data_IF_976414270691
#
_entry.id   IF_976414270691
#
_cell.length_a   1.000
_cell.length_b   1.000
_cell.length_c   1.000
_cell.angle_alpha   90.00
_cell.angle_beta   90.00
_cell.angle_gamma   90.00
#
_symmetry.space_group_name_H-M   'P 1'
#
loop_
_entity.id
_entity.type
_entity.pdbx_description
1 polymer ?
#
# COMPACT_ATOMS: atom_id res chain seq x y z
N UNK A 1 -0.61 -16.03 7.92
CA UNK A 1 0.12 -14.28 8.06
C UNK A 1 1.51 -14.90 7.84
N UNK A 2 2.34 -14.53 7.17
CA UNK A 2 3.60 -14.57 7.59
C UNK A 2 4.56 -12.98 7.28
N UNK A 3 4.74 -12.62 8.87
CA UNK A 3 5.42 -11.56 8.78
C UNK A 3 6.60 -10.75 9.48
N UNK A 4 6.95 -10.26 9.07
CA UNK A 4 8.35 -9.97 9.94
C UNK A 4 8.44 -8.78 10.82
N UNK A 5 9.60 -9.33 11.81
CA UNK A 5 9.80 -7.86 12.86
C UNK A 5 10.60 -7.65 12.88
N UNK A 6 11.76 -6.25 12.44
CA UNK A 6 12.63 -6.15 12.47
C UNK A 6 13.04 -5.30 13.99
N UNK A 7 13.66 -5.53 14.43
CA UNK A 7 14.52 -5.00 16.01
C UNK A 7 15.71 -4.68 16.08
N UNK A 8 15.52 -3.72 16.91
CA UNK A 8 16.57 -2.40 17.27
C UNK A 8 17.17 -0.94 15.86
N UNK A 9 15.88 -0.65 15.48
CA UNK A 9 16.43 -0.07 14.35
C UNK A 9 16.77 1.88 14.41
N UNK A 10 17.81 1.55 13.98
CA UNK A 10 18.22 3.02 14.20
C UNK A 10 18.20 3.89 13.08
N UNK A 11 17.36 4.92 12.81
CA UNK A 11 16.90 5.44 12.21
C UNK A 11 18.35 6.24 11.10
N UNK A 12 19.37 6.65 11.52
CA UNK A 12 20.43 7.25 11.12
C UNK A 12 21.43 6.38 10.99
N UNK A 13 21.24 4.94 11.12
CA UNK A 13 22.23 4.17 10.82
C UNK A 13 22.02 3.48 10.02
N UNK A 14 21.04 2.62 10.53
CA UNK A 14 20.29 1.36 9.54
C UNK A 14 19.71 1.24 8.22
N UNK A 15 19.24 3.14 7.72
CA UNK A 15 18.40 2.87 6.48
C UNK A 15 18.66 1.79 5.45
N UNK A 16 19.90 1.69 4.81
CA UNK A 16 19.96 0.84 3.74
C UNK A 16 19.43 -1.08 4.34
N UNK A 17 20.10 -1.37 5.50
CA UNK A 17 19.99 -2.44 6.06
C UNK A 17 18.54 -3.48 6.39
N UNK A 18 17.81 -2.51 6.60
CA UNK A 18 16.30 -2.64 7.45
C UNK A 18 15.43 -2.12 5.82
N UNK A 19 15.87 -1.75 5.14
CA UNK A 19 14.97 -1.14 3.46
C UNK A 19 15.16 -2.74 2.98
N UNK A 20 16.90 -3.45 3.08
CA UNK A 20 17.27 -4.78 1.84
C UNK A 20 16.07 -5.61 3.07
N UNK A 21 15.94 -5.88 4.28
CA UNK A 21 15.26 -6.64 5.38
C UNK A 21 14.11 -6.49 4.71
N UNK A 22 13.22 -5.30 4.80
CA UNK A 22 12.18 -5.12 3.93
C UNK A 22 11.47 -5.30 2.57
N UNK A 23 12.92 -5.37 2.09
CA UNK A 23 12.44 -5.56 0.28
C UNK A 23 12.54 -8.00 -0.01
N UNK A 24 13.57 -8.06 1.01
CA UNK A 24 13.77 -9.30 1.43
C UNK A 24 12.66 -9.79 1.48
N UNK A 25 11.88 -9.67 2.68
CA UNK A 25 10.33 -10.01 2.97
C UNK A 25 9.25 -10.03 2.07
N UNK A 26 8.86 -8.99 1.40
CA UNK A 26 8.71 -8.93 0.08
C UNK A 26 8.58 -10.01 -0.92
N UNK A 27 10.03 -9.62 -1.33
CA UNK A 27 10.46 -10.90 -2.65
C UNK A 27 10.37 -12.20 -2.00
N UNK A 28 10.47 -12.49 -0.93
CA UNK A 28 10.49 -13.85 -0.50
C UNK A 28 9.14 -14.12 0.02
N UNK A 29 7.79 -13.66 -0.35
CA UNK A 29 6.74 -14.08 0.21
C UNK A 29 5.65 -13.73 1.38
N UNK A 30 6.36 -12.71 2.62
CA UNK A 30 6.08 -12.45 3.57
C UNK A 30 4.72 -11.22 3.25
N UNK A 31 3.82 -11.10 3.95
CA UNK A 31 3.00 -10.33 3.56
C UNK A 31 2.96 -9.23 4.33
N UNK A 32 3.67 -8.98 5.59
CA UNK A 32 3.85 -7.19 6.27
C UNK A 32 5.62 -7.47 6.89
N UNK A 33 6.37 -6.40 7.25
CA UNK A 33 7.17 -5.95 7.94
C UNK A 33 6.80 -5.13 9.31
N UNK A 34 7.09 -5.26 10.06
CA UNK A 34 6.66 -4.45 11.71
C UNK A 34 8.18 -3.45 11.67
N UNK A 35 8.25 -2.83 12.30
CA UNK A 35 9.68 -1.96 12.54
C UNK A 35 9.60 -1.50 14.12
N UNK A 36 10.67 -1.43 14.73
CA UNK A 36 10.57 -1.33 16.05
C UNK A 36 10.30 0.67 16.31
N UNK A 37 11.54 1.25 15.79
CA UNK A 37 11.42 2.34 15.72
C UNK A 37 10.95 3.18 14.30
N UNK A 38 9.87 4.30 14.83
CA UNK A 38 8.93 5.07 13.90
C UNK A 38 10.23 5.45 12.79
N UNK A 39 9.74 5.40 11.16
CA UNK A 39 10.45 5.64 10.16
C UNK A 39 9.95 5.76 9.00
N UNK A 40 9.04 7.58 8.91
CA UNK A 40 8.35 7.63 7.64
C UNK A 40 9.16 7.53 6.54
N UNK A 41 10.29 7.89 6.09
CA UNK A 41 10.75 7.36 5.20
C UNK A 41 11.00 6.40 4.80
N UNK A 42 11.69 5.35 5.38
CA UNK A 42 11.22 4.05 5.36
C UNK A 42 9.83 3.22 4.90
N UNK A 43 8.87 3.68 5.69
CA UNK A 43 7.86 3.40 5.06
C UNK A 43 7.32 3.61 3.61
N UNK A 44 8.05 4.84 2.80
CA UNK A 44 7.46 5.58 1.89
C UNK A 44 8.26 5.04 0.86
N UNK A 45 9.65 4.57 0.95
CA UNK A 45 10.22 3.66 0.10
C UNK A 45 10.17 2.12 -0.23
N UNK A 46 9.22 1.83 0.82
CA UNK A 46 8.76 0.38 0.56
C UNK A 46 7.56 0.37 -0.08
N UNK A 47 6.78 1.30 0.31
CA UNK A 47 5.18 1.74 -0.19
C UNK A 47 5.82 2.20 -2.13
N UNK A 48 6.52 2.73 -2.12
CA UNK A 48 7.20 3.52 -3.82
C UNK A 48 7.22 1.99 -4.33
N UNK A 49 8.10 1.15 -3.27
CA UNK A 49 8.44 -0.30 -3.95
C UNK A 49 7.35 -1.18 -4.47
N UNK A 50 5.92 -1.14 -3.45
CA UNK A 50 4.86 -2.31 -3.42
C UNK A 50 4.28 -1.47 -4.78
N UNK A 51 3.78 0.24 -5.12
CA UNK A 51 3.13 0.98 -6.12
C UNK A 51 3.71 0.66 -7.38
N UNK A 52 5.08 0.29 -7.64
CA UNK A 52 5.57 0.56 -8.84
C UNK A 52 6.04 -1.26 -9.48
N UNK A 53 6.39 -2.24 -8.34
CA UNK A 53 6.51 -2.92 -8.68
C UNK A 53 5.47 -4.30 -8.30
N UNK A 54 4.19 -4.05 -7.88
CA UNK A 54 2.84 -4.49 -7.66
C UNK A 54 3.07 -5.39 -6.34
N UNK A 55 1.73 -6.44 -5.95
CA UNK A 55 1.40 -6.82 -4.63
C UNK A 55 1.12 -6.04 -3.60
N UNK A 56 0.98 -6.75 -1.74
CA UNK A 56 -0.12 -6.61 -1.29
C UNK A 56 1.10 -6.44 0.03
N UNK A 57 2.16 -6.01 -0.17
CA UNK A 57 2.82 -5.81 1.22
C UNK A 57 3.22 -4.75 2.01
N UNK A 58 2.73 -4.89 3.44
CA UNK A 58 2.84 -3.33 4.09
C UNK A 58 3.97 -3.58 4.96
N UNK A 59 3.95 -2.30 5.14
CA UNK A 59 5.24 -2.02 6.10
C UNK A 59 4.48 -1.17 7.26
N UNK A 60 4.89 -1.04 8.42
CA UNK A 60 4.27 -0.29 9.78
C UNK A 60 6.23 -0.15 11.35
N UNK A 61 6.18 1.10 11.07
CA UNK A 61 7.46 1.34 11.90
C UNK A 61 6.86 2.00 12.82
N UNK A 62 7.68 2.31 14.56
CA UNK A 62 6.97 2.77 15.38
C UNK A 62 6.38 1.68 16.50
N UNK A 63 6.35 0.35 16.35
CA UNK A 63 5.87 -0.62 16.70
C UNK A 63 6.70 -1.04 17.98
N UNK A 64 5.74 -0.93 19.37
CA UNK A 64 6.22 -1.50 20.30
C UNK A 64 6.18 -3.05 20.24
N UNK A 65 7.43 -3.59 20.30
CA UNK A 65 7.51 -5.17 19.70
C UNK A 65 7.26 -5.84 21.34
N UNK A 66 7.16 -5.39 22.32
CA UNK A 66 6.90 -6.30 23.23
C UNK A 66 5.21 -6.21 23.22
N UNK A 67 4.59 -5.62 23.30
CA UNK A 67 2.97 -5.76 23.33
C UNK A 67 2.61 -6.06 22.52
N UNK A 68 3.10 -5.69 20.90
CA UNK A 68 3.37 -6.48 19.64
C UNK A 68 3.13 -8.45 19.53
N UNK A 69 4.11 -8.70 20.45
CA UNK A 69 4.23 -10.44 20.14
C UNK A 69 3.57 -11.16 21.15
N UNK A 70 3.37 -10.25 22.01
CA UNK A 70 2.14 -10.71 23.42
C UNK A 70 0.73 -10.91 22.40
N UNK A 71 0.49 -9.73 21.77
CA UNK A 71 -0.72 -9.91 20.42
C UNK A 71 -0.70 -11.00 19.62
N UNK A 72 0.30 -11.69 18.91
CA UNK A 72 0.50 -12.29 18.47
C UNK A 72 0.06 -13.61 18.27
N UNK A 73 -0.76 -13.87 17.56
CA UNK A 73 -1.88 -15.30 17.51
C UNK A 73 -0.97 -16.61 17.35
N UNK A 74 -0.18 -16.55 16.19
CA UNK A 74 0.61 -17.62 15.32
C UNK A 74 2.12 -17.94 16.24
N UNK A 75 3.10 -18.28 15.33
CA UNK A 75 4.11 -19.25 16.29
C UNK A 75 5.74 -17.62 15.61
N UNK A 76 6.50 -17.63 16.67
CA UNK A 76 7.10 -16.96 17.01
C UNK A 76 8.63 -17.53 16.99
N UNK A 77 8.99 -16.55 15.51
CA UNK A 77 10.54 -17.74 15.08
C UNK A 77 11.41 -16.28 15.17
N UNK A 78 12.37 -16.46 16.17
CA UNK A 78 13.18 -15.52 16.02
C UNK A 78 14.76 -16.29 15.41
N UNK A 79 15.18 -15.62 14.43
CA UNK A 79 16.11 -15.76 13.62
C UNK A 79 17.85 -15.85 14.38
N UNK A 80 18.08 -16.13 14.97
CA UNK A 80 19.82 -16.22 15.38
C UNK A 80 20.83 -17.29 15.44
N UNK A 81 22.30 -16.77 15.16
CA UNK A 81 22.72 -17.72 15.14
C UNK A 81 23.28 -18.55 16.43
N UNK A 82 22.59 -18.68 17.17
CA UNK A 82 22.57 -19.68 18.59
C UNK A 82 21.61 -20.41 18.39
N UNK A 83 20.83 -20.58 17.56
CA UNK A 83 19.55 -21.38 17.72
C UNK A 83 19.58 -22.48 17.04
N UNK A 84 18.59 -23.31 17.19
CA UNK A 84 18.46 -24.64 16.21
C UNK A 84 18.26 -24.70 14.96
N UNK A 85 19.52 -25.39 14.04
CA UNK A 85 20.07 -25.35 12.99
C UNK A 85 18.85 -25.42 12.11
N UNK A 86 18.75 -24.84 10.94
CA UNK A 86 17.32 -24.70 9.94
C UNK A 86 16.99 -26.04 9.65
N UNK A 87 17.66 -26.77 9.47
CA UNK A 87 17.34 -27.69 8.53
C UNK A 87 16.67 -28.89 9.92
N UNK A 88 16.90 -28.96 10.49
CA UNK A 88 16.16 -29.82 11.74
C UNK A 88 14.63 -29.33 11.92
N UNK A 89 14.82 -27.83 11.51
CA UNK A 89 13.46 -28.05 12.08
C UNK A 89 12.45 -26.86 11.23
N UNK A 90 12.87 -26.41 9.70
CA UNK A 90 12.18 -26.17 9.00
C UNK A 90 10.81 -27.19 8.28
N UNK A 91 10.81 -28.29 8.79
CA UNK A 91 9.69 -29.05 8.15
C UNK A 91 8.47 -28.92 9.21
N UNK A 92 9.26 -28.75 10.66
CA UNK A 92 7.79 -28.55 11.56
C UNK A 92 7.48 -27.27 11.39
N UNK A 93 8.06 -26.30 11.71
CA UNK A 93 7.20 -24.76 11.19
C UNK A 93 6.80 -24.33 9.85
N UNK A 94 7.28 -24.98 8.64
CA UNK A 94 6.32 -25.31 7.94
C UNK A 94 4.58 -25.46 7.69
N UNK A 95 4.63 -26.33 8.94
CA UNK A 95 2.85 -26.38 8.83
C UNK A 95 2.41 -25.40 9.70
N UNK A 96 3.06 -24.57 9.93
CA UNK A 96 2.35 -23.09 10.69
C UNK A 96 2.14 -22.20 9.74
N UNK A 97 0.61 -21.60 9.57
CA UNK A 97 0.52 -21.00 8.62
C UNK A 97 0.45 -19.24 9.20
N UNK A 98 0.64 -19.10 10.34
CA UNK A 98 0.62 -17.77 10.87
C UNK A 98 1.94 -17.67 11.38
N UNK A 99 3.21 -17.29 11.15
CA UNK A 99 4.36 -16.58 11.66
C UNK A 99 4.75 -15.33 11.76
N UNK A 100 5.10 -15.13 13.00
CA UNK A 100 6.15 -13.85 13.51
C UNK A 100 8.08 -14.09 13.38
N UNK A 101 8.51 -13.84 12.00
CA UNK A 101 9.87 -13.79 12.24
C UNK A 101 10.55 -12.62 12.94
N UNK A 102 11.48 -13.09 13.77
CA UNK A 102 12.39 -11.65 14.59
C UNK A 102 13.31 -11.66 13.84
N UNK A 103 13.66 -10.82 13.13
CA UNK A 103 15.61 -10.57 12.79
C UNK A 103 15.79 -9.35 13.71
N UNK A 104 16.76 -9.30 14.26
CA UNK A 104 17.45 -8.54 15.07
C UNK A 104 18.94 -7.30 14.67
N UNK A 105 19.26 -6.33 15.01
CA UNK A 105 20.65 -5.56 14.72
C UNK A 105 21.35 -6.40 15.68
N UNK A 106 21.97 -4.90 15.96
CA UNK A 106 23.13 -5.30 16.84
C UNK A 106 23.03 -5.98 18.18
N UNK A 107 22.07 -5.54 19.14
CA UNK A 107 21.86 -6.90 20.05
C UNK A 107 20.16 -6.90 20.56
N UNK A 108 19.83 -8.31 20.03
CA UNK A 108 18.40 -8.76 20.72
C UNK A 108 18.11 -8.55 21.82
N UNK A 109 17.13 -8.41 22.90
CA UNK A 109 16.64 -8.38 24.33
C UNK A 109 17.06 -10.53 24.58
N UNK A 110 17.45 -10.25 25.33
CA UNK A 110 17.42 -11.89 26.19
C UNK A 110 15.73 -12.04 26.19
N UNK A 111 15.06 -11.59 26.66
CA UNK A 111 13.67 -11.79 26.45
C UNK A 111 12.89 -12.15 25.22
N UNK A 112 13.65 -11.89 24.12
CA UNK A 112 13.32 -12.61 22.46
C UNK A 112 13.54 -13.79 23.09
N UNK A 113 14.41 -14.17 23.36
CA UNK A 113 14.73 -16.00 23.54
C UNK A 113 13.86 -16.71 24.01
N UNK A 114 13.67 -16.39 25.23
CA UNK A 114 12.70 -16.97 26.45
C UNK A 114 11.14 -17.02 25.31
N UNK A 115 9.83 -15.82 24.55
CA UNK A 115 9.43 -15.29 24.48
C UNK A 115 9.13 -16.28 22.55
N UNK A 116 10.13 -16.46 22.41
CA UNK A 116 9.84 -16.99 21.04
C UNK A 116 9.49 -19.01 20.71
N UNK A 117 8.73 -19.22 19.84
CA UNK A 117 8.63 -20.82 19.92
C UNK A 117 9.66 -21.64 19.52
N UNK A 118 10.58 -20.97 18.41
CA UNK A 118 11.90 -21.21 18.12
C UNK A 118 12.83 -20.68 17.80
N UNK A 119 13.77 -20.68 18.46
CA UNK A 119 14.97 -19.92 18.03
C UNK A 119 15.90 -20.46 17.33
N UNK A 120 16.27 -20.30 16.11
CA UNK A 120 16.44 -20.92 14.75
C UNK A 120 18.09 -20.17 14.18
N UNK A 121 18.60 -20.93 13.80
CA UNK A 121 19.90 -20.70 13.34
C UNK A 121 20.64 -21.39 11.49
N UNK A 122 20.01 -20.22 10.99
CA UNK A 122 20.75 -20.42 9.38
C UNK A 122 21.76 -20.98 9.15
N UNK A 123 22.67 -20.68 10.25
CA UNK A 123 24.48 -20.42 10.88
C UNK A 123 24.71 -20.30 12.01
N UNK A 124 25.77 -21.71 12.47
CA UNK A 124 25.98 -21.03 13.94
C UNK A 124 26.98 -19.38 13.52
N UNK A 125 27.71 -19.58 12.26
CA UNK A 125 28.59 -18.13 11.82
C UNK A 125 28.13 -16.95 12.05
N UNK A 126 28.57 -15.80 12.21
CA UNK A 126 28.25 -14.24 12.57
C UNK A 126 27.71 -14.13 10.90
N UNK A 127 26.88 -13.91 10.38
CA UNK A 127 26.84 -13.30 8.89
C UNK A 127 25.75 -11.66 9.27
N UNK A 128 24.60 -12.17 8.28
CA UNK A 128 23.73 -10.60 8.00
C UNK A 128 22.54 -11.30 8.64
N UNK A 129 21.08 -10.68 9.17
CA UNK A 129 19.68 -10.81 8.89
C UNK A 129 18.71 -11.02 7.79
N UNK A 130 19.74 -9.74 6.91
CA UNK A 130 19.11 -10.38 5.67
C UNK A 130 19.31 -11.32 4.98
N UNK A 131 20.14 -11.71 4.90
CA UNK A 131 21.08 -13.56 4.63
C UNK A 131 19.93 -14.18 5.22
N UNK A 132 20.24 -14.58 6.62
CA UNK A 132 19.29 -14.81 7.52
C UNK A 132 17.98 -15.21 6.98
N UNK A 133 17.35 -14.30 6.92
CA UNK A 133 15.74 -13.77 6.34
C UNK A 133 15.34 -14.47 5.13
N UNK A 134 16.44 -14.20 3.89
CA UNK A 134 16.25 -14.82 2.87
C UNK A 134 16.15 -16.56 2.60
N UNK A 135 17.20 -17.00 3.46
CA UNK A 135 17.46 -18.15 3.02
C UNK A 135 16.22 -18.96 4.20
N UNK A 136 15.61 -18.39 5.45
CA UNK A 136 14.72 -18.93 6.38
C UNK A 136 13.50 -18.67 5.22
N UNK A 137 13.03 -17.88 4.58
CA UNK A 137 11.71 -17.72 4.06
C UNK A 137 11.98 -18.78 2.53
N UNK A 138 13.17 -18.62 1.72
CA UNK A 138 13.47 -19.14 0.50
C UNK A 138 13.35 -21.18 0.98
N UNK A 139 13.31 -21.50 2.10
CA UNK A 139 13.58 -23.14 2.87
C UNK A 139 11.81 -22.89 3.39
N UNK A 140 11.41 -22.08 3.84
CA UNK A 140 10.00 -22.04 4.40
C UNK A 140 9.05 -21.96 3.24
N UNK A 141 9.31 -21.90 2.06
CA UNK A 141 8.22 -20.73 0.94
C UNK A 141 8.69 -22.61 -0.21
N UNK A 142 9.77 -23.25 -0.20
CA UNK A 142 10.38 -23.83 -0.78
C UNK A 142 10.60 -23.39 -2.58
N UNK A 143 11.17 -22.30 -2.35
CA UNK A 143 11.11 -21.52 -3.72
C UNK A 143 10.16 -21.10 -4.55
N UNK A 144 9.18 -21.33 -3.60
CA UNK A 144 7.92 -20.94 -4.61
C UNK A 144 7.92 -19.41 -4.56
N UNK A 145 8.73 -18.54 -4.12
CA UNK A 145 8.85 -16.88 -4.45
C UNK A 145 9.13 -16.76 -6.01
N UNK A 146 10.12 -17.71 -6.58
CA UNK A 146 11.03 -17.33 -7.97
C UNK A 146 9.64 -17.15 -9.22
N UNK A 147 8.24 -17.98 -8.63
CA UNK A 147 7.29 -18.33 -9.61
C UNK A 147 6.02 -17.13 -9.00
N UNK A 148 6.64 -16.38 -8.04
CA UNK A 148 5.47 -15.41 -7.36
C UNK A 148 5.71 -14.00 -8.86
N UNK A 149 4.21 -13.53 -9.23
CA UNK A 149 4.13 -12.62 -10.27
C UNK A 149 3.67 -11.77 -9.39
N UNK A 150 3.92 -10.38 -9.71
CA UNK A 150 3.12 -9.03 -9.34
C UNK A 150 2.59 -8.32 -10.16
N UNK A 151 1.61 -7.72 -10.00
CA UNK A 151 0.91 -6.66 -11.43
C UNK A 151 1.16 -5.35 -11.05
N UNK A 152 2.01 -4.67 -10.71
CA UNK A 152 2.93 -3.48 -10.83
C UNK A 152 2.63 -2.84 -11.87
N UNK A 153 3.12 -1.30 -11.90
CA UNK A 153 3.24 -0.21 -12.70
C UNK A 153 4.71 -1.22 -13.79
N UNK A 154 5.61 -1.51 -13.11
CA UNK A 154 6.48 -1.62 -13.95
C UNK A 154 6.78 -3.58 -13.79
N UNK A 155 7.26 -3.80 -14.85
CA UNK A 155 7.82 -5.58 -14.81
C UNK A 155 8.64 -5.56 -16.04
N UNK A 156 9.58 -6.50 -14.73
CA UNK A 156 11.17 -6.45 -15.38
C UNK A 156 11.15 -7.86 -16.54
N UNK A 157 11.21 -8.27 -17.73
CA UNK A 157 11.41 -9.20 -18.08
C UNK A 157 12.81 -9.79 -17.72
N UNK A 158 12.91 -11.17 -17.77
CA UNK A 158 14.48 -11.94 -17.85
C UNK A 158 14.57 -11.44 -19.33
N UNK A 159 16.12 -11.74 -19.06
CA UNK A 159 16.61 -11.41 -20.19
C UNK A 159 18.38 -11.89 -20.08
N UNK A 160 18.72 -12.39 -21.37
CA UNK A 160 20.18 -13.07 -21.26
C UNK A 160 21.54 -11.82 -21.42
N UNK A 161 21.39 -10.64 -21.98
CA UNK A 161 22.08 -9.81 -21.80
C UNK A 161 20.78 -8.19 -21.58
N UNK A 162 21.38 -7.55 -20.86
CA UNK A 162 20.83 -6.09 -21.02
C UNK A 162 19.67 -6.04 -19.68
N UNK A 163 18.92 -4.89 -20.21
CA UNK A 163 17.64 -4.34 -19.17
C UNK A 163 16.38 -4.37 -20.13
N UNK A 164 15.23 -5.23 -19.76
CA UNK A 164 13.87 -5.19 -21.04
C UNK A 164 12.98 -4.44 -18.80
N UNK A 165 12.18 -3.93 -19.75
CA UNK A 165 11.43 -3.00 -18.25
C UNK A 165 10.19 -2.67 -19.30
N UNK A 166 8.63 -3.29 -18.86
CA UNK A 166 7.54 -2.49 -19.40
C UNK A 166 6.96 -1.91 -18.87
N UNK A 167 6.65 -0.80 -19.28
CA UNK A 167 5.47 0.27 -18.65
C UNK A 167 4.26 -0.15 -18.31
N UNK A 168 3.37 -0.46 -17.72
CA UNK A 168 2.16 -0.83 -17.98
C UNK A 168 1.16 -0.03 -17.70
N UNK A 169 1.55 1.34 -17.51
CA UNK A 169 0.68 2.35 -17.05
C UNK A 169 -0.04 2.84 -18.44
N UNK A 170 -1.36 3.03 -18.85
CA UNK A 170 -1.71 4.00 -20.02
C UNK A 170 -1.08 5.29 -20.21
N UNK A 171 -1.54 6.14 -21.08
CA UNK A 171 -0.83 7.01 -21.29
C UNK A 171 -2.02 7.65 -21.15
N UNK A 172 -2.38 9.39 -20.74
CA UNK A 172 -3.77 9.99 -20.55
C UNK A 172 -4.73 9.81 -21.77
N UNK A 173 -4.19 9.95 -22.95
CA UNK A 173 -4.56 9.80 -24.46
C UNK A 173 -5.70 8.36 -24.28
N UNK A 174 -5.36 6.96 -23.95
CA UNK A 174 -5.33 5.85 -23.68
C UNK A 174 -6.30 5.79 -22.61
N UNK A 175 -6.28 6.35 -21.45
CA UNK A 175 -6.81 6.42 -20.36
C UNK A 175 -8.47 7.01 -21.06
N UNK A 176 -8.48 7.78 -21.75
CA UNK A 176 -9.74 8.32 -22.27
C UNK A 176 -10.26 7.57 -22.96
N UNK A 177 -9.43 6.75 -23.89
CA UNK A 177 -9.97 6.02 -24.87
C UNK A 177 -10.57 5.00 -24.80
N UNK A 178 -9.88 4.47 -23.08
CA UNK A 178 -10.72 3.21 -22.33
C UNK A 178 -12.01 3.48 -21.67
N UNK A 179 -12.02 4.92 -21.30
CA UNK A 179 -13.43 5.02 -20.92
C UNK A 179 -14.57 5.28 -22.13
N UNK A 180 -14.37 6.03 -22.97
CA UNK A 180 -15.15 5.72 -24.12
C UNK A 180 -15.66 4.35 -24.58
N UNK A 181 -14.15 3.63 -24.67
CA UNK A 181 -14.74 1.59 -25.44
C UNK A 181 -15.58 1.56 -23.91
N UNK A 182 -15.45 1.63 -22.88
CA UNK A 182 -16.51 0.68 -21.65
C UNK A 182 -17.66 1.51 -21.87
N UNK A 183 -17.58 2.46 -22.46
CA UNK A 183 -19.21 3.12 -22.68
C UNK A 183 -19.22 4.21 -21.30
N UNK A 184 -18.67 5.21 -20.26
CA UNK A 184 -18.89 6.09 -19.75
C UNK A 184 -19.23 7.17 -20.57
N UNK A 185 -20.29 7.84 -19.64
CA UNK A 185 -20.99 8.92 -20.22
C UNK A 185 -19.58 10.00 -20.39
N UNK A 186 -19.81 11.23 -21.65
CA UNK A 186 -19.34 12.10 -21.66
C UNK A 186 -19.42 13.17 -20.48
N UNK A 187 -20.13 13.37 -19.41
CA UNK A 187 -20.12 14.35 -18.22
C UNK A 187 -18.77 13.47 -17.43
N UNK A 188 -18.82 12.21 -17.17
CA UNK A 188 -17.87 11.46 -16.61
C UNK A 188 -16.64 11.52 -17.25
N UNK A 189 -16.74 11.48 -18.42
CA UNK A 189 -14.92 11.42 -18.80
C UNK A 189 -14.64 13.15 -18.73
N UNK A 190 -15.47 14.24 -18.44
CA UNK A 190 -14.97 15.46 -18.52
C UNK A 190 -14.77 15.58 -17.01
N UNK A 191 -15.84 14.85 -16.20
CA UNK A 191 -15.63 14.79 -14.50
C UNK A 191 -14.06 14.50 -14.42
N UNK A 192 -13.59 13.40 -14.67
CA UNK A 192 -11.95 12.56 -14.57
C UNK A 192 -11.07 13.35 -14.86
N UNK A 193 -11.26 14.13 -16.19
CA UNK A 193 -10.54 15.00 -16.27
C UNK A 193 -9.95 16.43 -15.68
N UNK A 194 -10.77 16.62 -14.84
CA UNK A 194 -10.75 17.86 -13.95
C UNK A 194 -10.41 17.54 -12.77
N UNK A 195 -10.90 16.38 -12.15
CA UNK A 195 -10.70 15.85 -11.12
C UNK A 195 -8.73 15.22 -11.48
N UNK A 196 -7.95 14.95 -12.39
CA UNK A 196 -7.22 14.78 -13.00
C UNK A 196 -5.99 16.29 -12.84
N UNK A 197 -6.57 17.26 -13.57
CA UNK A 197 -5.70 18.52 -13.02
C UNK A 197 -5.85 18.89 -11.61
N UNK A 198 -6.76 18.63 -10.70
CA UNK A 198 -6.63 19.20 -9.50
C UNK A 198 -5.77 18.24 -8.48
N UNK A 199 -5.71 16.72 -8.89
CA UNK A 199 -4.82 15.71 -8.41
C UNK A 199 -3.45 16.06 -8.68
N UNK A 200 -3.48 16.45 -10.01
CA UNK A 200 -1.89 16.93 -10.54
C UNK A 200 -1.10 17.94 -9.66
N UNK A 201 -2.16 18.81 -9.41
CA UNK A 201 -2.07 20.30 -8.77
C UNK A 201 -1.28 19.58 -7.23
N UNK A 202 -1.97 19.32 -6.51
CA UNK A 202 -1.97 18.32 -5.50
C UNK A 202 -0.49 16.95 -4.59
N UNK A 203 -0.54 16.89 -6.03
CA UNK A 203 0.70 16.02 -6.47
C UNK A 203 1.86 16.54 -6.23
N UNK A 204 1.99 17.85 -6.94
CA UNK A 204 3.16 18.74 -7.58
C UNK A 204 3.95 19.34 -5.91
N UNK A 205 2.92 19.43 -5.04
CA UNK A 205 3.67 19.53 -3.60
C UNK A 205 3.99 18.35 -2.74
N UNK A 206 3.71 17.00 -3.07
CA UNK A 206 4.35 16.00 -2.30
C UNK A 206 5.30 15.04 -3.60
N UNK A 207 5.47 13.84 -2.33
CA UNK A 207 6.46 13.19 -3.09
C UNK A 207 5.84 12.00 -3.60
N UNK A 208 4.62 11.85 -4.13
CA UNK A 208 3.44 10.75 -4.68
C UNK A 208 4.13 10.78 -6.31
N UNK A 209 3.85 9.33 -6.91
CA UNK A 209 3.87 9.01 -8.17
C UNK A 209 3.16 9.38 -8.61
N UNK A 210 3.51 10.73 -9.81
CA UNK A 210 2.48 11.77 -10.55
C UNK A 210 1.85 10.61 -11.70
N UNK A 211 2.45 10.06 -12.32
CA UNK A 211 2.21 9.12 -13.50
C UNK A 211 0.81 7.89 -12.91
N UNK A 212 1.37 7.75 -11.77
CA UNK A 212 0.22 6.77 -10.89
C UNK A 212 -1.20 7.86 -9.93
N UNK A 213 -1.01 9.07 -10.00
CA UNK A 213 -2.15 9.91 -9.94
C UNK A 213 -2.69 10.49 -11.09
N UNK A 214 -2.39 10.35 -12.10
CA UNK A 214 -2.84 11.12 -13.20
C UNK A 214 -3.48 9.87 -13.98
N UNK A 215 -3.38 8.59 -14.18
CA UNK A 215 -4.20 7.36 -14.64
C UNK A 215 -5.05 7.51 -13.44
N UNK A 216 -4.76 6.98 -12.01
CA UNK A 216 -5.61 7.29 -11.04
C UNK A 216 -6.66 7.87 -11.04
N UNK A 217 -6.67 9.35 -11.43
CA UNK A 217 -7.53 10.41 -11.42
C UNK A 217 -8.38 10.22 -12.74
N UNK A 218 -7.55 9.89 -14.09
CA UNK A 218 -8.73 9.12 -15.15
C UNK A 218 -9.36 8.56 -15.24
N UNK A 219 -8.95 7.20 -14.81
CA UNK A 219 -9.94 6.15 -14.21
C UNK A 219 -10.84 5.85 -12.99
N UNK A 220 -10.71 6.86 -11.73
CA UNK A 220 -11.39 6.24 -10.66
C UNK A 220 -12.80 6.30 -10.79
N UNK A 221 -13.74 6.46 -12.14
CA UNK A 221 -14.91 6.40 -12.04
C UNK A 221 -15.21 5.40 -13.27
N UNK A 222 -14.23 4.86 -14.34
CA UNK A 222 -14.50 3.74 -14.95
C UNK A 222 -15.69 2.78 -14.57
N UNK A 223 -16.09 2.66 -13.22
CA UNK A 223 -17.46 1.96 -12.99
C UNK A 223 -18.79 2.45 -13.35
N UNK A 224 -18.22 3.74 -13.64
CA UNK A 224 -19.95 4.37 -14.06
C UNK A 224 -20.41 4.14 -15.07
N UNK A 225 -19.71 3.52 -16.14
CA UNK A 225 -20.05 2.69 -17.08
C UNK A 225 -21.33 1.52 -17.05
N UNK A 226 -21.35 0.79 -15.55
CA UNK A 226 -22.10 -0.26 -15.09
C UNK A 226 -23.36 0.61 -14.36
N UNK A 227 -22.74 1.06 -13.20
CA UNK A 227 -23.76 2.02 -12.45
C UNK A 227 -23.62 3.33 -11.57
N UNK A 228 -24.54 3.79 -11.56
CA UNK A 228 -24.90 4.99 -11.31
C UNK A 228 -25.00 5.30 -9.74
N UNK A 229 -24.67 3.99 -8.93
CA UNK A 229 -24.57 3.81 -7.33
C UNK A 229 -23.43 4.08 -6.61
N UNK A 230 -23.17 4.07 -5.80
CA UNK A 230 -21.98 4.00 -5.01
C UNK A 230 -21.15 2.60 -5.01
N UNK A 231 -21.44 1.75 -5.43
CA UNK A 231 -20.48 0.52 -5.98
C UNK A 231 -19.71 0.41 -7.46
N UNK A 232 -19.84 1.88 -7.66
CA UNK A 232 -19.23 1.94 -9.01
C UNK A 232 -17.57 2.02 -8.96
N UNK A 233 -17.39 1.83 -7.92
CA UNK A 233 -15.50 1.97 -7.03
C UNK A 233 -15.28 0.00 -7.26
N UNK A 234 -16.18 -0.34 -6.78
CA UNK A 234 -16.19 -1.93 -7.31
C UNK A 234 -16.36 -2.26 -8.25
N UNK A 235 -17.46 -2.22 -9.31
CA UNK A 235 -17.38 -2.46 -10.88
C UNK A 235 -16.32 -1.81 -11.59
N UNK A 236 -15.89 -0.42 -10.95
CA UNK A 236 -14.62 -0.22 -11.60
C UNK A 236 -13.27 -1.26 -11.80
N UNK A 237 -13.08 -1.10 -10.37
CA UNK A 237 -11.94 -2.45 -9.89
C UNK A 237 -11.81 -4.06 -10.69
N UNK A 238 -13.19 -4.02 -11.00
CA UNK A 238 -13.48 -5.51 -11.64
C UNK A 238 -12.87 -5.11 -13.18
N UNK A 239 -13.51 -3.74 -13.95
CA UNK A 239 -13.20 -3.52 -15.05
C UNK A 239 -11.70 -3.47 -15.17
N UNK A 240 -10.70 -2.79 -14.55
CA UNK A 240 -9.44 -2.86 -14.34
C UNK A 240 -8.55 -3.77 -14.15
N UNK A 241 -9.06 -4.66 -13.29
CA UNK A 241 -8.47 -6.07 -13.17
C UNK A 241 -8.97 -7.00 -14.57
N UNK A 242 -9.60 -6.89 -15.05
CA UNK A 242 -9.93 -7.99 -16.40
C UNK A 242 -9.44 -6.71 -17.66
N UNK A 243 -8.80 -5.60 -17.33
CA UNK A 243 -7.80 -5.46 -18.18
C UNK A 243 -6.49 -4.95 -18.13
N UNK A 244 -5.91 -6.26 -16.59
CA UNK A 244 -4.86 -6.21 -16.39
C UNK A 244 -4.12 -4.70 -16.10
N UNK A 245 -4.68 -3.91 -15.66
CA UNK A 245 -4.09 -2.54 -15.55
C UNK A 245 -3.16 -2.92 -13.81
N UNK A 246 -2.22 -2.01 -13.68
CA UNK A 246 -1.60 -2.48 -12.40
C UNK A 246 -2.52 -2.14 -11.43
N UNK A 247 -2.09 -3.38 -9.85
CA UNK A 247 -3.04 -3.06 -8.77
C UNK A 247 -3.44 -1.86 -7.99
N UNK A 248 -2.18 -1.04 -8.21
CA UNK A 248 -2.49 0.16 -7.15
C UNK A 248 -3.07 1.11 -8.13
N UNK A 249 -3.46 0.95 -9.74
CA UNK A 249 -4.74 1.65 -10.33
C UNK A 249 -6.17 1.21 -9.66
N UNK A 250 -5.87 -0.54 -9.51
CA UNK A 250 -7.51 -0.87 -9.20
C UNK A 250 -7.59 -0.14 -7.96
N UNK A 251 -6.71 -0.09 -7.22
CA UNK A 251 -7.15 0.43 -5.45
C UNK A 251 -7.23 1.45 -5.45
N UNK A 252 -6.48 2.34 -6.34
CA UNK A 252 -7.12 3.56 -6.58
C UNK A 252 -8.59 3.94 -6.85
N UNK A 253 -9.10 2.75 -7.96
CA UNK A 253 -10.38 3.15 -8.49
C UNK A 253 -11.36 2.16 -7.41
N UNK A 254 -10.95 1.27 -6.82
CA UNK A 254 -11.64 0.81 -5.42
C UNK A 254 -11.93 1.62 -4.42
N UNK A 255 -11.00 2.30 -3.86
CA UNK A 255 -10.73 3.30 -2.59
C UNK A 255 -11.39 4.41 -3.16
N UNK A 256 -11.40 5.39 -4.12
CA UNK A 256 -11.41 6.58 -4.22
C UNK A 256 -13.19 6.79 -3.32
N UNK A 257 -14.12 6.31 -3.14
CA UNK A 257 -15.60 6.65 -2.92
C UNK A 257 -14.66 7.37 -1.53
N UNK A 258 -15.56 8.67 -1.86
CA UNK A 258 -15.61 9.51 -0.95
C UNK A 258 -13.91 9.95 -0.49
N UNK A 259 -13.97 9.65 0.98
CA UNK A 259 -12.49 10.11 1.91
C UNK A 259 -12.18 8.88 2.01
N UNK A 260 -12.72 7.51 1.49
CA UNK A 260 -12.78 6.34 2.21
C UNK A 260 -14.24 5.60 2.78
N UNK A 261 -14.34 4.19 3.00
CA UNK A 261 -15.72 3.66 3.54
C UNK A 261 -15.20 2.44 4.33
N UNK A 262 -15.17 3.00 5.77
CA UNK A 262 -14.37 1.64 6.57
C UNK A 262 -15.61 0.26 6.44
N UNK A 263 -14.97 -0.66 6.86
CA UNK A 263 -16.00 -1.89 6.82
C UNK A 263 -17.13 -1.66 7.44
N UNK A 264 -17.83 -1.39 8.52
CA UNK A 264 -18.33 -0.82 9.36
C UNK A 264 -19.77 -0.49 8.26
N UNK A 265 -19.21 0.38 7.47
CA UNK A 265 -20.21 1.24 6.65
C UNK A 265 -20.21 0.80 5.60
N UNK A 266 -19.60 0.26 5.08
CA UNK A 266 -19.95 -0.71 3.69
C UNK A 266 -20.68 -1.70 3.69
N UNK A 267 -20.18 -2.37 5.24
CA UNK A 267 -21.54 -3.16 5.32
C UNK A 267 -23.34 -2.62 5.24
N UNK A 268 -23.77 -1.83 5.67
CA UNK A 268 -24.34 -0.85 5.56
C UNK A 268 -25.00 -0.44 4.60
N UNK A 269 -23.93 0.19 3.49
CA UNK A 269 -24.32 0.31 2.08
C UNK A 269 -24.57 -0.61 1.35
N UNK A 270 -24.49 -1.89 1.49
CA UNK A 270 -24.72 -2.88 1.03
C UNK A 270 -23.01 -3.65 -0.03
N UNK A 271 -22.19 -2.86 0.42
CA UNK A 271 -20.94 -3.18 -0.09
C UNK A 271 -20.12 -4.26 0.45
N UNK A 272 -19.26 -4.97 0.08
CA UNK A 272 -18.76 -6.24 0.47
C UNK A 272 -17.71 -5.69 1.85
N UNK A 273 -17.99 -6.37 3.29
CA UNK A 273 -17.73 -6.18 3.66
C UNK A 273 -15.72 -5.91 4.48
N UNK A 274 -15.34 -4.78 4.12
CA UNK A 274 -13.81 -4.36 3.78
C UNK A 274 -13.87 -3.19 4.21
N UNK A 275 -12.79 -2.74 4.27
CA UNK A 275 -11.83 -1.44 4.54
C UNK A 275 -11.68 -0.72 2.88
N UNK A 276 -12.28 -0.07 2.82
CA UNK A 276 -11.81 1.09 1.71
C UNK A 276 -11.40 2.15 1.31
N UNK A 277 -11.07 2.81 2.67
CA UNK A 277 -9.74 3.87 3.49
C UNK A 277 -8.64 3.71 2.38
N UNK A 278 -8.47 4.79 1.29
CA UNK A 278 -7.56 5.11 0.89
C UNK A 278 -6.00 5.66 1.84
N UNK A 279 -5.14 4.36 1.41
CA UNK A 279 -3.91 3.89 2.05
C UNK A 279 -2.69 4.67 1.66
N UNK A 280 -2.37 4.73 0.40
CA UNK A 280 -1.30 5.08 -0.52
C UNK A 280 -1.54 6.91 -0.51
N UNK A 281 -0.26 7.57 -0.75
CA UNK A 281 -0.30 8.94 -0.80
C UNK A 281 -0.69 9.18 -2.06
N UNK A 282 -1.08 8.19 -3.33
CA UNK A 282 -1.57 8.32 -4.69
C UNK A 282 -3.12 7.82 -4.79
N UNK A 283 -3.58 7.35 -3.66
CA UNK A 283 -5.15 6.74 -3.40
C UNK A 283 -5.79 8.19 -2.56
N UNK A 284 -5.05 8.71 -1.77
CA UNK A 284 -5.93 9.63 -0.56
C UNK A 284 -5.57 11.14 -1.64
N UNK A 285 -4.42 10.99 -2.71
CA UNK A 285 -4.82 12.76 -3.73
C UNK A 285 -5.55 12.46 -4.19
N UNK A 286 -6.23 11.26 -5.42
CA UNK A 286 -6.91 11.02 -6.46
C UNK A 286 -8.68 11.51 -5.09
N UNK A 287 -8.51 10.92 -4.01
CA UNK A 287 -9.53 10.94 -3.39
C UNK A 287 -10.47 12.00 -2.67
N UNK A 288 -9.07 12.36 -2.47
CA UNK A 288 -9.71 13.91 -1.93
C UNK A 288 -9.86 14.64 -3.59
N UNK A 289 -9.29 14.87 -4.26
CA UNK A 289 -9.13 15.76 -5.60
C UNK A 289 -10.78 15.18 -6.51
N UNK A 290 -11.17 14.38 -6.39
CA UNK A 290 -12.71 13.71 -6.75
C UNK A 290 -13.15 14.36 -5.80
N UNK A 291 -13.06 14.87 -4.69
CA UNK A 291 -14.32 15.47 -3.50
C UNK A 291 -14.29 16.89 -3.59
N UNK A 292 -13.37 17.77 -4.60
CA UNK A 292 -12.93 18.75 -4.71
C UNK A 292 -13.89 18.77 -6.10
N UNK A 293 -14.41 18.15 -6.91
CA UNK A 293 -15.00 18.65 -7.64
C UNK A 293 -16.64 18.29 -7.94
N UNK A 294 -17.35 19.84 -8.11
CA UNK A 294 -19.37 19.59 -7.87
C UNK A 294 -19.42 20.35 -9.13
N UNK A 295 -20.51 19.59 -9.65
CA UNK A 295 -20.89 20.37 -11.07
C UNK A 295 -19.49 20.63 -12.37
N UNK A 296 -18.48 19.80 -12.77
CA UNK A 296 -17.42 20.40 -13.05
C UNK A 296 -16.52 21.92 -12.48
N UNK A 297 -16.91 22.09 -11.47
CA UNK A 297 -16.24 23.60 -10.52
C UNK A 297 -15.23 22.93 -9.98
N UNK A 298 -14.27 23.53 -8.95
CA UNK A 298 -13.47 23.23 -8.18
C UNK A 298 -14.67 23.91 -6.97
N UNK A 299 -14.58 23.40 -5.64
CA UNK A 299 -14.89 23.60 -4.83
C UNK A 299 -14.18 23.74 -3.69
N UNK A 300 -14.16 24.69 -2.49
CA UNK A 300 -13.18 24.51 -1.35
C UNK A 300 -13.68 23.38 -0.37
N UNK A 301 -12.81 22.26 0.22
CA UNK A 301 -13.34 21.44 1.31
C UNK A 301 -14.37 21.76 2.35
N UNK A 302 -14.94 23.05 2.86
CA UNK A 302 -15.45 23.10 3.30
C UNK A 302 -16.99 23.56 3.33
N UNK A 303 -17.18 23.50 1.70
CA UNK A 303 -18.28 23.91 1.33
C UNK A 303 -19.37 22.03 0.85
N UNK A 304 -18.06 21.12 0.79
CA UNK A 304 -17.96 19.71 0.95
C UNK A 304 -18.50 19.09 1.87
N UNK A 305 -17.36 19.45 3.12
CA UNK A 305 -17.96 19.00 4.51
C UNK A 305 -19.09 19.54 4.74
N UNK A 306 -19.56 20.37 4.32
CA UNK A 306 -20.99 21.16 4.88
C UNK A 306 -21.86 20.53 4.55
N UNK A 307 -22.01 20.37 2.76
CA UNK A 307 -22.80 19.70 2.34
C UNK A 307 -23.14 18.16 2.74
N UNK A 308 -21.83 17.79 3.08
CA UNK A 308 -22.54 15.87 4.09
C UNK A 308 -22.89 16.22 5.32
N UNK A 309 -22.42 17.24 6.28
CA UNK A 309 -23.02 17.08 7.46
C UNK A 309 -24.38 17.82 7.32
N UNK A 310 -25.09 18.79 6.89
CA UNK A 310 -26.47 18.93 6.49
C UNK A 310 -27.54 17.33 6.13
N UNK A 311 -26.51 16.51 4.80
CA UNK A 311 -27.13 15.15 4.87
C UNK A 311 -26.89 14.14 5.95
N UNK A 312 -26.75 14.91 7.11
CA UNK A 312 -26.41 13.76 8.16
C UNK A 312 -25.04 13.02 8.07
N UNK A 313 -24.00 13.31 7.17
CA UNK A 313 -22.71 12.34 6.85
C UNK A 313 -21.71 12.38 7.81
N UNK A 314 -21.79 12.59 9.16
CA UNK A 314 -21.21 13.53 10.38
C UNK A 314 -19.32 13.13 10.18
N UNK A 315 -19.82 11.19 10.19
CA UNK A 315 -18.59 10.36 9.99
C UNK A 315 -17.61 10.95 8.97
N UNK A 316 -18.27 10.96 7.79
CA UNK A 316 -17.61 11.04 6.54
C UNK A 316 -17.29 12.55 6.24
N UNK A 317 -17.88 13.63 6.88
CA UNK A 317 -17.41 15.11 7.02
C UNK A 317 -16.42 15.21 7.67
N UNK A 318 -16.43 14.38 9.20
CA UNK A 318 -15.11 14.04 9.85
C UNK A 318 -13.81 13.62 8.90
N UNK A 319 -13.73 12.55 8.15
CA UNK A 319 -12.85 11.73 7.11
C UNK A 319 -12.40 13.17 6.28
N UNK A 320 -13.28 13.27 5.60
CA UNK A 320 -12.70 14.84 4.50
C UNK A 320 -11.60 15.84 4.83
N UNK A 321 -12.35 16.23 6.20
CA UNK A 321 -11.43 17.05 6.94
C UNK A 321 -10.06 16.45 6.93
N UNK A 322 -10.18 15.59 7.66
CA UNK A 322 -9.06 14.92 8.11
C UNK A 322 -7.83 14.52 7.08
N UNK A 323 -8.36 14.12 5.87
CA UNK A 323 -7.94 13.75 4.92
C UNK A 323 -7.44 15.20 4.01
N UNK A 324 -7.72 16.21 4.08
CA UNK A 324 -7.64 17.79 3.75
C UNK A 324 -6.41 18.34 4.61
N UNK A 325 -6.81 17.96 5.84
CA UNK A 325 -5.34 18.70 6.62
C UNK A 325 -4.39 17.44 6.23
N UNK A 326 -4.22 16.53 6.38
CA UNK A 326 -2.89 15.43 6.31
C UNK A 326 -2.12 15.72 4.94
N UNK A 327 -2.58 15.96 3.53
CA UNK A 327 -2.69 16.36 2.43
C UNK A 327 -1.75 18.37 2.48
N UNK A 328 -2.52 19.05 2.74
CA UNK A 328 -2.05 20.30 3.37
C UNK A 328 -0.82 20.33 4.56
N UNK A 329 -0.76 19.76 5.37
CA UNK A 329 0.75 19.07 6.13
C UNK A 329 1.53 18.50 4.75
N UNK A 330 1.58 17.78 4.44
CA UNK A 330 2.46 17.46 3.68
C UNK A 330 2.70 18.02 2.49
N UNK A 331 1.86 19.15 2.26
CA UNK A 331 2.21 20.04 1.06
C UNK A 331 2.73 21.21 1.84
N UNK A 332 2.66 21.47 3.36
CA UNK A 332 2.89 22.63 4.26
C UNK A 332 2.45 24.01 3.53
N UNK A 333 1.22 23.90 3.03
CA UNK A 333 0.42 25.34 2.74
C UNK A 333 -1.02 24.35 2.73
N UNK A 334 -2.22 25.10 3.04
CA UNK A 334 -3.51 25.12 2.56
C UNK A 334 -3.97 24.46 1.29
N UNK A 335 -4.33 22.98 0.81
CA UNK A 335 -4.91 22.83 -0.95
C UNK A 335 -5.83 23.76 -0.84
N UNK A 336 -6.70 24.41 -0.30
CA UNK A 336 -7.49 25.61 -0.91
C UNK A 336 -7.07 26.75 -1.44
N UNK A 337 -5.51 27.06 -1.13
CA UNK A 337 -4.76 28.63 -1.31
C UNK A 337 -4.09 27.78 -2.46
N UNK A 338 -3.46 26.21 -2.52
CA UNK A 338 -2.77 26.05 -3.58
C UNK A 338 -3.98 26.03 -4.60
N UNK A 339 -5.02 25.43 -4.94
CA UNK A 339 -5.94 25.85 -5.93
C UNK A 339 -6.99 26.81 -6.40
N UNK A 340 -6.58 27.68 -5.90
CA UNK A 340 -6.68 29.00 -6.20
C UNK A 340 -6.05 30.04 -7.12
N UNK A 341 -4.59 29.65 -7.21
CA UNK A 341 -3.57 30.49 -7.91
C UNK A 341 -3.98 30.47 -9.78
N UNK A 342 -5.02 29.20 -9.68
CA UNK A 342 -5.25 29.46 -11.15
C UNK A 342 -7.08 29.49 -11.67
#
# INVERSE_FOLDING_TARGET
MIAVLRLGHRVDRDKRITTHVALVARTFGADKIFVDNKDKALERRIESVVNRFGGNFEIETGVNWKKFIKKWRGKVVHLTMYGLPLYQVIEEIRKEKDLLIVVGSEKVPREIYDIADYNVSVSNQPHSEVSALAIFLDRYFEGMWEKKRYNGVIEILPSKKGKKVIDKLPTAEECIEILKKVGCPENVIEHCKKVREVALEIASCTDADKRIVEVGALLHDIGRSRTHGIEHGIEGAKIAREMNLPDVIVRIIENHLGAGIPKEEAEKLGLPPRDYIPKTLEEKIVAHADNLIDDNQIIKIEDEIRKQIEKGNKDYAERLRKLHDELSEICGKDLNEILKEK
#
